data_IF_060328412608
#
_entry.id   IF_060328412608
#
_cell.length_a   1.000
_cell.length_b   1.000
_cell.length_c   1.000
_cell.angle_alpha   90.00
_cell.angle_beta   90.00
_cell.angle_gamma   90.00
#
_symmetry.space_group_name_H-M   'P 1'
#
loop_
_entity.id
_entity.type
_entity.pdbx_description
1 polymer ?
#
# COMPACT_ATOMS: atom_id res chain seq x y z
N UNK A 1 -3.24 14.67 -10.35
CA UNK A 1 -4.02 13.89 -11.12
C UNK A 1 -3.88 12.79 -10.29
N UNK A 2 -4.52 12.06 -9.66
CA UNK A 2 -4.52 10.60 -8.74
C UNK A 2 -4.86 9.81 -9.53
N UNK A 3 -3.45 9.00 -9.87
CA UNK A 3 -3.69 7.50 -10.52
C UNK A 3 -4.02 6.68 -8.71
N UNK A 4 -5.17 5.48 -9.59
CA UNK A 4 -5.66 4.91 -8.60
C UNK A 4 -5.91 3.62 -9.01
N UNK A 5 -4.93 2.66 -9.25
CA UNK A 5 -5.42 1.28 -10.12
C UNK A 5 -4.89 -0.01 -8.59
N UNK A 6 -5.53 0.06 -7.73
CA UNK A 6 -4.87 -0.99 -7.17
C UNK A 6 -4.10 -0.21 -5.47
N UNK A 7 -3.41 -1.44 -4.81
CA UNK A 7 -3.09 -1.12 -3.91
C UNK A 7 -1.85 0.17 -3.83
N UNK A 8 -2.02 0.98 -5.04
CA UNK A 8 -0.18 1.49 -5.18
C UNK A 8 -0.64 3.08 -5.71
N UNK A 9 -0.74 3.91 -4.94
CA UNK A 9 -0.53 5.02 -4.74
C UNK A 9 0.61 5.95 -5.57
N UNK A 10 0.65 6.52 -5.98
CA UNK A 10 2.00 7.62 -6.93
C UNK A 10 2.01 9.07 -6.43
N UNK A 11 3.56 9.00 -5.48
CA UNK A 11 3.43 10.21 -5.27
C UNK A 11 5.07 10.68 -6.18
N UNK A 12 5.18 12.16 -6.35
CA UNK A 12 5.39 12.65 -7.17
C UNK A 12 6.63 13.70 -6.51
N UNK A 13 7.51 14.11 -7.24
CA UNK A 13 8.16 15.11 -6.37
C UNK A 13 9.57 15.69 -7.06
N UNK A 14 10.67 16.84 -6.72
CA UNK A 14 11.49 17.31 -7.36
C UNK A 14 12.98 17.03 -6.74
N UNK A 15 13.74 16.46 -7.65
CA UNK A 15 14.84 16.72 -7.22
C UNK A 15 15.95 17.91 -6.83
N UNK A 16 16.56 18.29 -5.67
CA UNK A 16 17.37 19.82 -5.56
C UNK A 16 18.86 19.30 -5.46
N UNK A 17 19.09 19.05 -7.11
CA UNK A 17 20.54 19.12 -6.93
C UNK A 17 20.55 20.63 -8.18
N UNK A 18 22.01 20.55 -7.93
CA UNK A 18 23.06 22.24 -8.62
C UNK A 18 22.71 21.63 -10.54
N UNK A 19 21.89 22.18 -10.98
CA UNK A 19 20.83 22.04 -12.68
C UNK A 19 22.21 21.80 -13.32
N UNK A 20 22.02 20.16 -13.61
CA UNK A 20 22.44 20.13 -15.29
C UNK A 20 21.09 19.89 -15.91
N UNK A 21 21.06 20.62 -16.86
CA UNK A 21 19.76 20.23 -17.77
C UNK A 21 19.53 18.91 -18.40
N UNK A 22 20.39 17.95 -18.61
CA UNK A 22 20.66 17.11 -19.09
C UNK A 22 20.31 15.79 -17.66
N UNK A 23 19.99 16.30 -16.67
CA UNK A 23 19.74 15.54 -15.58
C UNK A 23 17.96 15.41 -15.27
N UNK A 24 17.86 14.17 -15.51
CA UNK A 24 16.01 13.63 -14.66
C UNK A 24 15.62 15.10 -13.50
N UNK A 25 14.80 15.44 -13.20
CA UNK A 25 14.11 16.73 -12.61
C UNK A 25 13.36 16.17 -11.58
N UNK A 26 12.34 15.26 -12.07
CA UNK A 26 11.39 14.53 -11.42
C UNK A 26 11.11 13.21 -10.78
N UNK A 27 10.87 13.05 -9.79
CA UNK A 27 10.83 11.26 -9.91
C UNK A 27 9.14 11.14 -9.31
N UNK A 28 9.01 10.03 -9.50
CA UNK A 28 8.00 9.12 -9.06
C UNK A 28 7.87 8.12 -8.57
N UNK A 29 7.01 7.96 -7.25
CA UNK A 29 7.49 6.88 -6.64
C UNK A 29 5.62 6.11 -6.26
N UNK A 30 6.11 4.77 -5.95
CA UNK A 30 4.89 4.35 -5.07
C UNK A 30 4.79 4.80 -3.47
N UNK A 31 3.61 5.27 -3.40
CA UNK A 31 4.15 5.60 -1.56
C UNK A 31 4.21 4.35 -0.74
N UNK A 32 3.74 3.16 -1.26
CA UNK A 32 4.25 1.90 -0.42
C UNK A 32 5.14 1.38 -0.83
N UNK A 33 5.93 1.45 -1.55
CA UNK A 33 6.89 1.11 -1.79
C UNK A 33 8.35 1.98 -2.69
N UNK A 34 9.90 1.66 -1.75
CA UNK A 34 10.69 1.84 -2.65
C UNK A 34 11.08 2.35 -4.12
N UNK A 35 10.76 1.42 -4.54
CA UNK A 35 10.35 1.75 -6.67
C UNK A 35 10.51 3.57 -7.03
N UNK A 36 11.21 3.76 -7.27
CA UNK A 36 10.90 5.18 -7.96
C UNK A 36 11.62 5.15 -9.52
N UNK A 37 10.72 5.98 -10.19
CA UNK A 37 11.13 6.29 -11.54
C UNK A 37 11.64 7.38 -11.65
N UNK A 38 12.68 7.93 -12.61
CA UNK A 38 13.13 9.64 -12.64
C UNK A 38 12.37 9.68 -14.07
N UNK A 39 12.24 11.19 -14.11
CA UNK A 39 11.87 11.93 -15.47
C UNK A 39 12.27 13.35 -15.84
N UNK A 40 12.18 13.64 -16.91
CA UNK A 40 12.99 15.47 -16.95
C UNK A 40 11.38 15.99 -17.50
N UNK A 41 10.30 15.74 -17.00
CA UNK A 41 8.80 15.90 -16.75
C UNK A 41 8.09 15.03 -15.75
N UNK A 42 7.56 15.60 -15.20
CA UNK A 42 6.44 14.82 -14.08
C UNK A 42 5.99 13.66 -14.78
N UNK A 43 4.99 14.40 -15.46
CA UNK A 43 4.00 12.93 -16.87
C UNK A 43 4.91 12.22 -16.89
N UNK A 44 6.75 11.98 -17.39
CA UNK A 44 7.45 11.15 -17.97
C UNK A 44 7.63 10.61 -16.93
N UNK A 45 8.33 10.77 -15.43
CA UNK A 45 8.29 9.86 -14.75
C UNK A 45 6.96 8.88 -14.11
N UNK A 46 5.97 9.98 -13.93
CA UNK A 46 4.39 9.00 -13.71
C UNK A 46 4.11 7.88 -14.96
N UNK A 47 4.48 8.19 -16.29
CA UNK A 47 3.68 7.03 -16.89
C UNK A 47 5.35 5.89 -16.91
N UNK A 48 6.87 5.87 -16.93
CA UNK A 48 7.57 5.70 -16.55
C UNK A 48 7.13 4.34 -15.51
N UNK A 49 6.84 5.08 -14.06
CA UNK A 49 6.57 4.25 -13.07
C UNK A 49 5.09 3.66 -13.08
N UNK A 50 4.23 3.87 -13.95
CA UNK A 50 2.87 3.20 -14.74
C UNK A 50 3.45 2.14 -15.61
N UNK A 51 4.54 1.93 -16.23
CA UNK A 51 4.95 0.78 -17.47
C UNK A 51 5.65 0.14 -16.58
N UNK A 52 6.71 0.70 -15.52
CA UNK A 52 7.06 -0.63 -14.62
C UNK A 52 6.25 -1.43 -13.82
N UNK A 53 5.42 -0.83 -13.30
CA UNK A 53 4.09 -1.30 -12.55
C UNK A 53 3.60 -2.40 -13.32
N UNK A 54 3.12 -2.31 -14.67
CA UNK A 54 2.83 -3.31 -15.61
C UNK A 54 3.83 -4.53 -16.04
N UNK A 55 4.98 -4.13 -16.52
CA UNK A 55 6.11 -4.99 -16.40
C UNK A 55 6.21 -5.74 -14.95
N UNK A 56 6.16 -5.79 -13.99
CA UNK A 56 5.99 -6.37 -12.83
C UNK A 56 4.97 -7.20 -12.59
N UNK A 57 3.98 -6.54 -12.21
CA UNK A 57 2.27 -7.03 -12.57
C UNK A 57 2.11 -8.20 -13.24
N UNK A 58 2.86 -8.37 -14.57
CA UNK A 58 2.84 -9.25 -15.59
C UNK A 58 4.04 -10.31 -15.44
N UNK A 59 5.15 -10.08 -14.36
CA UNK A 59 6.76 -10.99 -14.64
C UNK A 59 6.40 -11.49 -13.32
N UNK A 60 6.02 -11.08 -12.39
CA UNK A 60 6.30 -11.31 -11.24
C UNK A 60 5.89 -10.66 -9.90
N UNK A 61 5.20 -11.10 -9.01
CA UNK A 61 4.65 -10.54 -7.52
C UNK A 61 5.91 -9.40 -6.82
N UNK A 62 5.28 -8.11 -7.06
CA UNK A 62 6.59 -7.05 -6.08
C UNK A 62 6.84 -8.01 -4.79
N UNK A 63 8.26 -7.84 -4.50
CA UNK A 63 8.75 -8.22 -3.97
C UNK A 63 8.73 -8.10 -2.38
N UNK A 64 8.05 -9.05 -1.19
CA UNK A 64 8.14 -8.95 -0.22
C UNK A 64 9.31 -8.57 0.94
N UNK A 65 11.10 -8.57 0.33
CA UNK A 65 11.97 -8.72 0.80
C UNK A 65 12.91 -7.16 0.92
N UNK A 66 12.82 -6.78 1.89
CA UNK A 66 14.28 -5.48 2.13
C UNK A 66 13.51 -3.84 2.25
N UNK A 67 12.00 -3.67 2.97
CA UNK A 67 12.02 -2.18 3.60
C UNK A 67 11.82 -2.81 4.93
N UNK A 68 13.13 -2.82 5.85
CA UNK A 68 12.70 -2.56 7.60
C UNK A 68 12.81 -0.76 7.65
N UNK A 69 12.72 0.00 7.17
CA UNK A 69 12.88 1.35 7.43
C UNK A 69 12.03 2.36 6.22
N UNK A 70 10.64 1.92 5.95
CA UNK A 70 9.86 3.48 5.92
C UNK A 70 8.43 3.23 6.23
N UNK A 71 8.67 3.42 7.74
CA UNK A 71 6.93 4.01 8.40
C UNK A 71 7.26 5.52 7.53
N UNK A 72 6.58 5.80 6.52
CA UNK A 72 5.75 6.95 7.27
C UNK A 72 4.22 7.41 6.58
N UNK A 73 3.21 8.11 6.87
CA UNK A 73 2.68 8.23 7.90
C UNK A 73 1.20 7.38 7.60
N UNK A 74 0.31 7.18 8.57
CA UNK A 74 -0.60 7.99 9.40
C UNK A 74 -1.27 6.60 10.65
N UNK A 75 -0.72 5.85 10.48
CA UNK A 75 -0.55 4.91 11.57
C UNK A 75 0.48 5.23 12.51
N UNK A 76 0.62 5.30 13.45
CA UNK A 76 1.36 5.80 14.12
C UNK A 76 2.19 4.10 15.00
N UNK A 77 3.31 4.15 14.88
CA UNK A 77 4.27 2.92 14.53
C UNK A 77 3.71 2.30 15.83
N UNK A 78 3.60 2.86 17.16
CA UNK A 78 2.87 2.08 18.01
C UNK A 78 1.86 1.02 17.96
N UNK A 79 0.51 2.09 17.13
CA UNK A 79 -0.61 1.13 16.87
C UNK A 79 -0.32 -0.02 15.88
N UNK A 80 0.43 0.44 14.86
CA UNK A 80 0.89 -0.98 13.87
C UNK A 80 1.31 -2.28 14.20
N UNK A 81 2.56 -1.91 15.17
CA UNK A 81 3.22 -2.72 16.20
C UNK A 81 2.39 -3.37 16.89
N UNK A 82 1.17 -2.66 17.44
CA UNK A 82 0.54 -3.25 18.50
C UNK A 82 -0.46 -4.55 18.02
N UNK A 83 -0.54 -3.85 16.46
CA UNK A 83 -1.56 -5.29 15.92
C UNK A 83 -0.31 -6.27 15.16
N UNK A 84 0.58 -6.24 14.98
CA UNK A 84 1.76 -7.17 14.46
C UNK A 84 2.63 -8.01 15.72
N UNK A 85 2.31 -7.36 16.99
CA UNK A 85 2.70 -8.50 17.58
C UNK A 85 1.94 -8.59 18.60
N UNK A 86 0.48 -8.60 18.10
CA UNK A 86 -0.78 -9.62 18.71
C UNK A 86 -1.02 -10.19 17.68
N UNK A 87 -0.58 -10.86 16.22
CA UNK A 87 -0.83 -11.34 15.28
C UNK A 87 -2.37 -11.12 14.83
N UNK A 88 -3.01 -9.70 14.92
CA UNK A 88 -4.11 -9.78 13.96
C UNK A 88 -3.83 -9.28 12.79
N UNK A 89 -3.02 -8.62 12.63
CA UNK A 89 -2.92 -8.00 10.80
C UNK A 89 -2.40 -9.51 10.17
N UNK A 90 -1.37 -10.12 11.14
CA UNK A 90 -0.86 -11.07 10.43
C UNK A 90 -2.39 -12.36 10.00
N UNK A 91 -2.60 -12.79 10.80
CA UNK A 91 -4.27 -13.28 10.90
C UNK A 91 -5.28 -12.96 9.92
N UNK A 92 -5.64 -11.47 10.33
CA UNK A 92 -6.52 -10.99 9.10
C UNK A 92 -6.27 -11.25 7.46
N UNK A 93 -4.89 -11.07 7.14
CA UNK A 93 -4.55 -11.23 5.46
C UNK A 93 -4.20 -12.29 5.18
N UNK A 94 -3.74 -13.38 6.14
CA UNK A 94 -3.94 -14.88 5.95
C UNK A 94 -5.08 -15.62 5.60
N UNK A 95 -6.20 -15.20 5.84
CA UNK A 95 -7.37 -15.45 6.82
C UNK A 95 -7.90 -14.87 4.65
N UNK A 96 -8.08 -13.90 4.04
CA UNK A 96 -8.11 -14.10 2.47
C UNK A 96 -7.47 -14.08 1.61
N UNK A 97 -6.22 -15.02 2.40
CA UNK A 97 -5.20 -15.53 1.07
C UNK A 97 -4.50 -14.18 0.87
N UNK A 98 -4.65 -13.12 1.00
CA UNK A 98 -3.49 -12.16 0.77
C UNK A 98 -1.85 -12.02 0.88
N UNK A 99 -1.17 -10.99 0.79
CA UNK A 99 0.03 -11.42 2.04
C UNK A 99 -0.08 -10.64 3.39
N UNK A 100 0.48 -12.17 4.22
CA UNK A 100 0.43 -10.94 5.79
C UNK A 100 1.26 -9.71 6.53
N UNK A 101 2.02 -9.44 5.22
CA UNK A 101 2.82 -8.37 5.65
C UNK A 101 2.13 -7.73 4.51
N UNK A 102 1.07 -7.40 4.02
CA UNK A 102 0.64 -6.06 3.59
C UNK A 102 0.72 -5.03 4.39
N UNK A 103 0.91 -4.11 3.77
CA UNK A 103 1.07 -2.73 4.37
C UNK A 103 0.41 -1.86 3.75
N UNK A 104 -0.51 -1.18 5.28
CA UNK A 104 -1.76 -0.32 5.34
C UNK A 104 -1.03 0.70 5.86
N UNK A 105 -1.91 1.87 5.47
CA UNK A 105 -2.18 3.02 6.60
C UNK A 105 -3.69 2.98 6.99
N UNK A 106 -3.64 4.31 7.84
CA UNK A 106 -4.92 4.91 8.54
C UNK A 106 -6.10 5.15 7.15
N UNK A 107 -5.41 5.18 6.05
CA UNK A 107 -6.61 5.95 5.09
C UNK A 107 -6.73 4.55 4.28
N UNK A 108 -6.05 3.50 4.38
CA UNK A 108 -6.38 2.18 3.46
C UNK A 108 -8.13 1.79 3.98
N UNK A 109 -8.46 1.44 3.01
CA UNK A 109 -10.31 1.12 2.66
C UNK A 109 -9.90 -0.12 2.19
N UNK A 110 -10.72 -1.24 2.75
CA UNK A 110 -11.35 -2.23 2.25
C UNK A 110 -11.53 -3.12 0.73
N UNK A 111 -11.78 -1.37 -0.14
CA UNK A 111 -11.87 -1.39 -1.18
C UNK A 111 -10.66 -1.25 -1.61
N UNK A 112 -9.35 -0.56 -1.13
CA UNK A 112 -8.44 -0.43 -1.84
C UNK A 112 -7.40 -2.05 -2.31
N UNK A 113 -8.27 -3.34 -1.19
CA UNK A 113 -7.55 -4.28 -1.06
C UNK A 113 -7.90 -4.97 -2.29
N UNK A 114 -9.20 -4.44 -3.07
CA UNK A 114 -9.60 -5.28 -4.44
C UNK A 114 -10.32 -6.60 -4.03
N UNK A 115 -10.25 -6.59 -2.29
CA UNK A 115 -11.45 -8.03 -1.99
C UNK A 115 -12.57 -8.99 -2.91
N UNK A 116 -12.55 -9.72 -3.01
CA UNK A 116 -13.77 -10.61 -3.46
C UNK A 116 -14.64 -10.52 -2.57
N UNK A 117 -15.96 -10.53 -2.82
CA UNK A 117 -17.24 -10.33 -2.08
C UNK A 117 -17.12 -11.85 -1.05
N UNK A 118 -16.65 -12.81 -1.42
CA UNK A 118 -16.04 -14.06 -0.53
C UNK A 118 -14.93 -13.86 0.74
N UNK A 119 -14.26 -13.05 0.06
CA UNK A 119 -13.14 -12.64 1.10
C UNK A 119 -13.70 -11.96 2.08
N UNK A 120 -14.57 -10.77 1.92
CA UNK A 120 -15.16 -9.80 2.53
C UNK A 120 -16.42 -10.31 3.57
N UNK A 121 -17.01 -11.66 2.86
CA UNK A 121 -17.86 -12.82 3.49
C UNK A 121 -16.96 -13.54 4.61
N UNK A 122 -15.99 -13.91 4.41
CA UNK A 122 -14.74 -14.79 5.61
C UNK A 122 -14.90 -13.69 6.39
N UNK A 123 -14.08 -12.59 6.21
CA UNK A 123 -13.61 -11.51 7.62
C UNK A 123 -15.09 -11.54 8.47
N UNK A 124 -15.98 -11.25 7.78
CA UNK A 124 -17.47 -10.70 8.69
C UNK A 124 -17.75 -11.94 9.54
N UNK A 125 -17.72 -13.48 8.71
CA UNK A 125 -18.00 -14.89 9.22
C UNK A 125 -16.95 -14.89 10.50
N UNK A 126 -15.91 -14.71 10.36
CA UNK A 126 -14.55 -15.11 11.61
C UNK A 126 -14.29 -14.46 12.67
N UNK A 127 -14.83 -13.08 12.60
CA UNK A 127 -14.27 -12.12 13.30
C UNK A 127 -16.25 -11.04 13.76
N UNK A 128 -16.87 -11.74 13.38
CA UNK A 128 -18.85 -11.49 13.85
C UNK A 128 -18.42 -9.79 12.98
N UNK A 129 -18.25 -9.41 12.15
CA UNK A 129 -18.25 -8.02 11.91
C UNK A 129 -19.56 -7.75 10.61
N UNK A 130 -19.52 -6.33 10.11
CA UNK A 130 -20.64 -6.17 8.98
C UNK A 130 -18.93 -5.18 8.42
N UNK A 131 -18.26 -5.60 7.55
CA UNK A 131 -16.76 -4.41 6.87
C UNK A 131 -17.65 -4.37 5.89
N UNK A 132 -17.55 -2.93 5.44
CA UNK A 132 -17.92 -2.63 4.42
C UNK A 132 -16.59 -2.40 3.64
N UNK A 133 -17.15 -1.80 2.10
CA UNK A 133 -15.70 -1.25 0.70
C UNK A 133 -14.97 0.34 1.58
N UNK A 134 -16.00 1.13 2.21
CA UNK A 134 -15.68 1.88 2.47
C UNK A 134 -14.04 2.08 4.19
N UNK A 135 -14.69 1.00 4.60
CA UNK A 135 -13.91 0.94 6.05
C UNK A 135 -12.82 0.94 6.05
N UNK A 136 -12.27 1.36 6.83
CA UNK A 136 -10.11 1.54 6.73
C UNK A 136 -10.63 0.33 7.58
N UNK A 137 -9.35 -0.23 6.99
CA UNK A 137 -8.27 -1.40 7.96
C UNK A 137 -7.95 -1.39 8.65
N UNK A 138 -7.35 -0.67 9.47
CA UNK A 138 -7.08 -0.62 11.00
C UNK A 138 -8.00 -0.23 11.60
N UNK A 139 -9.10 -0.03 11.46
CA UNK A 139 -10.31 0.33 12.29
C UNK A 139 -11.08 -1.28 12.68
N UNK A 140 -11.10 -1.89 11.65
CA UNK A 140 -11.33 -3.22 11.09
C UNK A 140 -10.72 -3.88 12.38
N UNK A 141 -8.75 -3.79 12.78
CA UNK A 141 -8.18 -4.28 13.45
C UNK A 141 -8.32 -4.17 15.01
N UNK A 142 -9.09 -2.91 15.25
CA UNK A 142 -9.27 -2.25 16.62
C UNK A 142 -10.78 -3.09 17.08
N UNK A 143 -11.68 -3.30 15.88
CA UNK A 143 -12.80 -3.81 16.17
C UNK A 143 -12.58 -5.13 16.73
N UNK A 144 -12.03 -5.72 15.78
CA UNK A 144 -11.57 -7.20 16.27
C UNK A 144 -10.33 -6.95 17.85
N UNK A 145 -9.83 -6.20 18.14
CA UNK A 145 -9.07 -6.15 19.49
C UNK A 145 -10.21 -6.32 19.90
N UNK A 146 -11.03 -5.57 20.04
CA UNK A 146 -12.35 -5.31 21.47
C UNK A 146 -13.41 -6.29 22.12
N UNK A 147 -13.36 -7.37 20.53
CA UNK A 147 -14.20 -7.98 20.71
C UNK A 147 -13.59 -9.45 21.43
#
# INVERSE_FOLDING_TARGET
>A
MEFSEGKYKIVTGIFDYKINPKNPKYFAKFLNDDVEVLGHTEDEAIEGLKKLYKEYKAKNKLFPSHSDQVLNPYVPTEKFQEYFDKGISIAFFELIEEDPYTQIDDEFTVQDLELSNKQIEIINDKYQLSVRPEDVVVDIFDRIKNS
#
